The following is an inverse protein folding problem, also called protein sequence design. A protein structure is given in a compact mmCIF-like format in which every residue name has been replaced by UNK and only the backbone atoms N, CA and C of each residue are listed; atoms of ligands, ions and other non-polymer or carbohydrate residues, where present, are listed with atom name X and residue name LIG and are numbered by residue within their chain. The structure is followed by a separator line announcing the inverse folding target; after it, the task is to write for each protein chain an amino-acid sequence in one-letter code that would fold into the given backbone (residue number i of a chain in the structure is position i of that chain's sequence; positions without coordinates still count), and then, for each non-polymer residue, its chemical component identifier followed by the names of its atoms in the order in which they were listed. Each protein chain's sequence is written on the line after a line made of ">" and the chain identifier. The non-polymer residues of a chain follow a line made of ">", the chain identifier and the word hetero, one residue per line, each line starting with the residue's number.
data_IF_617594847282
#
_entry.id   IF_617594847282
#
_cell.length_a   1.000
_cell.length_b   1.000
_cell.length_c   1.000
_cell.angle_alpha   90.00
_cell.angle_beta   90.00
_cell.angle_gamma   90.00
#
_symmetry.space_group_name_H-M   'P 1'
#
loop_
_entity.id
_entity.type
_entity.pdbx_description
1 polymer ?
#
# COMPACT_ATOMS: atom_id res chain seq x y z
N UNK A 1 -14.54 3.63 -5.05
CA UNK A 1 -13.89 4.93 -5.74
C UNK A 1 -12.19 4.70 -5.57
N UNK A 2 -11.41 4.22 -6.67
CA UNK A 2 -10.19 3.96 -7.43
C UNK A 2 -9.26 4.95 -6.53
N UNK A 3 -8.52 4.40 -5.54
CA UNK A 3 -7.45 5.68 -5.22
C UNK A 3 -6.94 6.69 -6.14
N UNK A 4 -6.89 7.70 -5.81
CA UNK A 4 -6.36 8.97 -7.16
C UNK A 4 -5.16 8.92 -6.72
N UNK A 5 -4.10 9.19 -7.67
CA UNK A 5 -2.65 9.58 -7.79
C UNK A 5 -2.47 10.07 -6.71
N UNK A 6 -2.92 11.60 -6.94
CA UNK A 6 -2.87 12.53 -5.76
C UNK A 6 -2.96 11.99 -4.13
N UNK A 7 -3.89 11.60 -3.98
CA UNK A 7 -3.91 10.64 -2.67
C UNK A 7 -2.86 9.64 -2.22
N UNK A 8 -2.65 8.70 -3.49
CA UNK A 8 -1.53 8.12 -3.15
C UNK A 8 -0.17 9.01 -2.64
N UNK A 9 0.21 10.33 -3.63
CA UNK A 9 1.05 11.17 -3.35
C UNK A 9 1.18 12.03 -1.98
N UNK A 10 0.18 12.31 -1.69
CA UNK A 10 -0.23 13.15 -0.64
C UNK A 10 0.41 11.62 1.01
N UNK A 11 -0.22 10.99 0.89
CA UNK A 11 -0.09 9.87 1.62
C UNK A 11 1.36 9.73 1.75
N UNK A 12 2.25 9.50 0.90
CA UNK A 12 3.61 8.79 0.87
C UNK A 12 4.29 10.06 1.65
N UNK A 13 3.97 10.99 0.89
CA UNK A 13 4.32 12.40 1.13
C UNK A 13 4.74 12.80 2.22
N UNK A 14 3.16 12.67 3.05
CA UNK A 14 2.96 12.76 4.71
C UNK A 14 3.87 11.55 5.80
N UNK A 15 4.15 10.39 4.91
CA UNK A 15 4.92 9.28 5.68
C UNK A 15 6.10 9.51 5.66
N UNK A 16 6.84 10.47 4.77
CA UNK A 16 8.04 10.65 4.73
C UNK A 16 8.29 11.56 5.27
N UNK A 17 7.57 12.44 5.10
CA UNK A 17 7.39 14.32 6.47
C UNK A 17 7.74 13.56 7.64
N UNK A 18 7.77 12.39 7.98
CA UNK A 18 7.94 11.40 9.58
C UNK A 18 8.63 10.27 9.38
N UNK A 19 9.07 10.10 8.20
CA UNK A 19 10.35 8.68 8.12
C UNK A 19 10.99 9.01 7.04
N UNK A 20 11.60 10.42 7.31
CA UNK A 20 12.99 10.71 6.37
C UNK A 20 13.77 9.40 5.49
N UNK A 21 14.44 8.80 6.73
CA UNK A 21 15.66 7.66 6.25
C UNK A 21 14.72 6.94 5.40
N UNK A 22 13.68 6.24 5.42
CA UNK A 22 13.37 4.94 4.47
C UNK A 22 13.04 6.04 3.09
N UNK A 23 13.10 7.37 2.58
CA UNK A 23 13.00 7.82 1.33
C UNK A 23 14.10 6.85 0.30
N UNK A 24 15.19 6.59 0.75
CA UNK A 24 15.97 5.90 -0.21
C UNK A 24 15.17 4.15 -0.54
N UNK A 25 14.55 3.61 0.03
CA UNK A 25 14.21 2.25 0.18
C UNK A 25 12.23 2.55 -0.59
N UNK A 26 11.90 3.75 -0.94
CA UNK A 26 10.54 4.10 -1.72
C UNK A 26 10.96 4.53 -2.81
N UNK A 27 12.14 5.06 -3.39
CA UNK A 27 12.46 5.21 -4.39
C UNK A 27 11.61 4.67 -5.57
N UNK A 28 11.81 3.49 -5.70
CA UNK A 28 10.35 3.26 -7.20
C UNK A 28 9.12 3.42 -6.97
N UNK A 29 8.72 4.09 -6.04
CA UNK A 29 7.54 3.95 -5.67
C UNK A 29 7.61 5.65 -6.07
N UNK A 30 8.40 6.88 -5.62
CA UNK A 30 8.69 7.75 -6.12
C UNK A 30 8.73 8.22 -7.56
N UNK A 31 9.34 7.56 -8.25
CA UNK A 31 10.03 7.29 -9.75
C UNK A 31 8.56 7.07 -10.57
N UNK A 32 8.04 6.30 -10.17
CA UNK A 32 6.61 6.04 -10.35
C UNK A 32 5.34 6.78 -10.50
N UNK A 33 5.49 7.74 -9.03
CA UNK A 33 4.70 8.52 -8.64
C UNK A 33 4.85 10.03 -9.61
N UNK A 34 5.88 10.22 -10.76
CA UNK A 34 6.84 11.21 -10.73
C UNK A 34 6.36 10.91 -12.75
N UNK A 35 5.83 9.70 -12.92
CA UNK A 35 5.26 9.91 -14.06
C UNK A 35 3.83 9.06 -14.41
N UNK A 36 3.19 9.77 -15.69
CA UNK A 36 1.86 9.76 -15.82
C UNK A 36 1.23 8.13 -15.82
N UNK A 37 1.85 7.11 -15.04
CA UNK A 37 1.38 6.07 -14.88
C UNK A 37 0.57 6.12 -13.55
N UNK A 38 -0.92 4.97 -14.65
CA UNK A 38 -1.94 4.80 -13.48
C UNK A 38 -1.37 3.60 -12.58
N UNK A 39 -0.66 4.09 -11.24
CA UNK A 39 -0.36 3.62 -10.24
C UNK A 39 -1.19 2.46 -9.13
N UNK A 40 -2.41 3.07 -9.44
CA UNK A 40 -3.54 2.60 -8.92
C UNK A 40 -4.64 1.00 -10.13
N UNK A 41 -4.04 1.15 -10.53
CA UNK A 41 -4.74 0.00 -12.16
C UNK A 41 -3.95 -1.19 -11.87
N UNK A 42 -4.34 -2.49 -11.65
CA UNK A 42 -3.75 -3.65 -11.14
C UNK A 42 -3.50 -4.15 -13.04
N UNK A 43 -3.84 -2.92 -13.83
CA UNK A 43 -3.34 -3.37 -15.28
C UNK A 43 -1.84 -2.70 -15.56
N UNK A 44 -1.30 -2.17 -14.58
CA UNK A 44 -0.46 -1.03 -14.28
C UNK A 44 1.50 -2.49 -14.22
N UNK A 45 1.66 -3.69 -15.21
CA UNK A 45 2.87 -4.48 -14.83
C UNK A 45 3.62 -3.73 -14.67
N UNK A 46 4.29 -2.43 -14.65
CA UNK A 46 5.74 -1.69 -13.91
C UNK A 46 5.48 -1.90 -12.28
N UNK A 47 4.11 -2.15 -11.54
CA UNK A 47 3.44 -2.38 -10.41
C UNK A 47 2.74 -1.57 -10.17
N UNK A 48 1.52 -2.00 -9.05
CA UNK A 48 0.73 -1.09 -8.55
C UNK A 48 0.08 -0.91 -7.10
N UNK A 49 -0.12 -0.31 -6.83
CA UNK A 49 -0.43 0.31 -5.19
C UNK A 49 -1.49 -0.88 -4.83
N UNK A 50 -1.38 -1.58 -3.50
CA UNK A 50 -1.94 -2.64 -2.90
C UNK A 50 -1.94 -1.76 -1.45
N UNK A 51 -3.46 -2.02 -0.57
CA UNK A 51 -3.66 -1.96 0.67
C UNK A 51 -4.33 -3.12 1.64
N UNK A 52 -3.20 -3.15 2.49
CA UNK A 52 -3.92 -3.90 3.26
C UNK A 52 -4.12 -3.38 5.24
N UNK A 53 -5.37 -4.33 5.85
CA UNK A 53 -5.20 -3.28 7.07
C UNK A 53 -4.77 -4.86 8.38
N UNK A 54 -4.36 -3.63 9.36
CA UNK A 54 -4.47 -4.18 10.84
C UNK A 54 -5.79 -4.10 11.22
N UNK A 55 -6.60 -4.90 11.49
CA UNK A 55 -7.90 -4.90 11.98
C UNK A 55 -7.66 -5.12 13.43
N UNK A 56 -7.84 -3.94 14.50
CA UNK A 56 -7.37 -4.51 16.00
C UNK A 56 -8.49 -4.37 16.67
N UNK A 57 -9.33 -5.35 17.62
CA UNK A 57 -10.38 -5.14 18.34
C UNK A 57 -10.03 -4.62 19.74
N UNK A 58 -11.11 -4.13 20.72
CA UNK A 58 -10.46 -3.84 21.97
C UNK A 58 -10.10 -4.44 23.23
N UNK A 59 -9.66 -5.65 22.35
CA UNK A 59 -8.26 -7.00 23.37
C UNK A 59 -7.82 -6.92 22.43
N UNK A 60 -6.93 -6.06 21.22
CA UNK A 60 -6.09 -5.93 21.04
C UNK A 60 -5.76 -7.40 19.90
N UNK A 61 -6.70 -7.76 19.60
CA UNK A 61 -6.65 -9.56 19.08
C UNK A 61 -6.52 -8.50 17.10
N UNK A 62 -5.90 -9.24 16.74
CA UNK A 62 -5.58 -8.40 15.16
C UNK A 62 -6.31 -9.73 14.21
N UNK A 63 -7.34 -9.42 13.25
CA UNK A 63 -8.22 -10.10 12.51
C UNK A 63 -7.31 -10.59 11.03
N UNK A 64 -7.23 -11.59 10.99
CA UNK A 64 -6.64 -12.71 10.03
C UNK A 64 -7.55 -13.19 9.12
N UNK A 65 -7.06 -13.42 8.23
CA UNK A 65 -8.26 -13.94 6.60
C UNK A 65 -7.09 -15.24 6.23
N UNK A 66 -8.10 -16.15 6.54
CA UNK A 66 -7.26 -17.58 5.48
C UNK A 66 -7.62 -17.57 3.90
N UNK A 67 -6.35 -17.58 3.57
CA UNK A 67 -6.06 -17.43 2.69
C UNK A 67 -6.23 -19.05 1.85
N UNK A 68 -7.53 -19.55 1.26
CA UNK A 68 -7.48 -20.59 0.54
C UNK A 68 -6.41 -21.10 -0.20
N UNK A 69 -5.86 -20.25 -1.04
CA UNK A 69 -5.25 -21.11 -2.09
C UNK A 69 -3.80 -21.01 -1.56
N UNK A 70 -3.24 -20.54 -0.49
CA UNK A 70 -1.56 -21.01 0.10
C UNK A 70 -1.85 -21.32 1.09
N UNK A 71 -2.99 -21.28 1.78
CA UNK A 71 -3.04 -21.97 3.27
C UNK A 71 -3.03 -20.70 4.41
N UNK A 72 -2.46 -19.64 4.16
CA UNK A 72 -2.13 -19.01 4.79
C UNK A 72 -2.84 -18.38 5.64
N UNK A 73 -2.23 -17.71 6.98
CA UNK A 73 -3.12 -16.87 7.95
C UNK A 73 -2.69 -15.36 7.39
N UNK A 74 -3.24 -14.36 7.07
CA UNK A 74 -3.39 -13.16 6.87
C UNK A 74 -3.91 -11.99 6.87
N UNK A 75 -3.55 -10.75 7.17
CA UNK A 75 -4.31 -9.76 7.47
C UNK A 75 -5.04 -9.21 5.99
N UNK A 76 -6.33 -8.99 6.14
CA UNK A 76 -7.03 -8.54 5.15
C UNK A 76 -6.38 -7.85 3.98
N UNK A 77 -6.39 -8.03 2.40
CA UNK A 77 -5.46 -6.38 1.92
C UNK A 77 -5.97 -6.84 0.05
N UNK A 78 -5.91 -6.02 -0.76
CA UNK A 78 -5.92 -6.40 -1.64
C UNK A 78 -5.34 -4.88 -2.57
#
# INVERSE_FOLDING_TARGET
>A
MPLSHDHIRTTVETYLARHPDERRQLGGLLDALDRAANIASRSTFSGHVTCGAIVVDPLGRVLHVLHLASGKVLPPGG
#
